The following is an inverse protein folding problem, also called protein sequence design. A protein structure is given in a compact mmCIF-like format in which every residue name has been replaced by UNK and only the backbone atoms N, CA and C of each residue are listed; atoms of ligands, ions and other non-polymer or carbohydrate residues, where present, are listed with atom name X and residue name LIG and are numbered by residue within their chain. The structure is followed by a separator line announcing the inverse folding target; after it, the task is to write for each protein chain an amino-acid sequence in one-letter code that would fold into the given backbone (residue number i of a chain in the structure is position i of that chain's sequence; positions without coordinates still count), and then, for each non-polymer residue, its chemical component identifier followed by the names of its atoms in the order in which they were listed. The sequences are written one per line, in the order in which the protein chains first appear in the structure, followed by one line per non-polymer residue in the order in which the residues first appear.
data_IF_837389992438
#
_entry.id   IF_837389992438
#
_cell.length_a   1.000
_cell.length_b   1.000
_cell.length_c   1.000
_cell.angle_alpha   90.00
_cell.angle_beta   90.00
_cell.angle_gamma   90.00
#
_symmetry.space_group_name_H-M   'P 1'
#
loop_
_entity.id
_entity.type
_entity.pdbx_description
1 polymer ?
#
# COMPACT_ATOMS: atom_id res chain seq x y z
N UNK A 1 -17.67 52.33 -15.11
CA UNK A 1 -17.54 51.01 -15.28
C UNK A 1 -16.37 51.13 -16.88
N UNK A 2 -16.55 52.36 -17.52
CA UNK A 2 -15.38 52.02 -18.82
C UNK A 2 -13.79 52.05 -18.24
N UNK A 3 -13.66 52.69 -16.83
CA UNK A 3 -12.08 52.45 -16.46
C UNK A 3 -11.55 51.13 -16.42
N UNK A 4 -12.27 50.06 -16.04
CA UNK A 4 -12.02 48.82 -15.76
C UNK A 4 -11.60 47.88 -17.41
N UNK A 5 -12.37 48.77 -18.01
CA UNK A 5 -11.92 47.61 -20.02
C UNK A 5 -11.02 48.20 -20.30
N UNK A 6 -10.90 49.89 -20.16
CA UNK A 6 -9.78 50.48 -20.76
C UNK A 6 -8.58 50.16 -20.13
N UNK A 7 -8.69 49.40 -19.12
CA UNK A 7 -7.07 49.46 -18.50
C UNK A 7 -6.56 48.13 -19.16
N UNK A 8 -7.61 47.30 -19.19
CA UNK A 8 -6.97 46.06 -19.44
C UNK A 8 -7.09 45.85 -21.27
N UNK A 9 -7.64 46.80 -21.79
CA UNK A 9 -6.95 47.12 -23.10
C UNK A 9 -5.68 47.79 -23.59
N UNK A 10 -5.42 48.61 -22.33
CA UNK A 10 -4.47 49.22 -22.57
C UNK A 10 -3.10 48.74 -21.97
N UNK A 11 -3.19 47.54 -21.24
CA UNK A 11 -2.40 46.60 -21.87
C UNK A 11 -2.18 45.30 -22.74
N UNK A 12 -2.95 45.11 -23.55
CA UNK A 12 -2.36 44.71 -24.46
C UNK A 12 -2.69 43.26 -24.89
N UNK A 13 -1.52 42.49 -25.60
CA UNK A 13 -1.57 41.41 -25.43
C UNK A 13 -1.54 40.66 -24.05
N UNK A 14 -0.50 41.36 -23.61
CA UNK A 14 -0.59 41.13 -22.22
C UNK A 14 -0.93 40.78 -20.74
N UNK A 15 -1.99 41.70 -21.11
CA UNK A 15 -3.34 41.93 -20.56
C UNK A 15 -4.51 40.90 -20.16
N UNK A 16 -4.36 40.15 -21.30
CA UNK A 16 -4.98 39.07 -21.97
C UNK A 16 -4.51 37.44 -21.67
N UNK A 17 -3.34 37.66 -21.31
CA UNK A 17 -1.95 37.02 -21.00
C UNK A 17 -2.17 36.65 -19.14
N UNK A 18 -2.04 37.47 -18.92
CA UNK A 18 -2.75 37.83 -17.17
C UNK A 18 -3.51 36.71 -16.53
N UNK A 19 -4.76 37.53 -17.57
CA UNK A 19 -6.24 37.01 -17.69
C UNK A 19 -6.31 35.48 -17.79
N UNK A 20 -5.67 34.90 -18.82
CA UNK A 20 -5.79 33.39 -18.70
C UNK A 20 -5.00 32.88 -17.63
N UNK A 21 -3.73 33.23 -17.08
CA UNK A 21 -3.12 32.53 -16.21
C UNK A 21 -3.90 33.13 -14.86
N UNK A 22 -4.49 33.69 -14.58
CA UNK A 22 -5.65 34.11 -13.39
C UNK A 22 -7.10 32.72 -13.50
N UNK A 23 -7.51 32.71 -14.61
CA UNK A 23 -8.39 31.44 -15.24
C UNK A 23 -7.85 30.23 -14.70
N UNK A 24 -6.88 30.11 -15.51
CA UNK A 24 -6.16 28.72 -15.13
C UNK A 24 -5.78 28.48 -13.78
N UNK A 25 -5.40 29.74 -12.99
CA UNK A 25 -5.04 29.34 -11.41
C UNK A 25 -6.20 29.04 -11.04
N UNK A 26 -7.58 29.80 -11.03
CA UNK A 26 -8.74 29.45 -10.80
C UNK A 26 -9.08 27.92 -10.89
N UNK A 27 -9.46 28.00 -11.58
CA UNK A 27 -9.69 26.65 -12.85
C UNK A 27 -9.11 25.24 -12.01
N UNK A 28 -7.48 25.61 -11.71
CA UNK A 28 -6.92 24.86 -10.99
C UNK A 28 -7.06 24.47 -9.37
N UNK A 29 -7.38 26.17 -9.10
CA UNK A 29 -7.71 25.94 -7.60
C UNK A 29 -9.08 24.78 -7.27
N UNK A 30 -10.17 24.95 -8.27
CA UNK A 30 -11.58 24.52 -7.62
C UNK A 30 -11.09 23.51 -7.93
N UNK A 31 -10.31 22.40 -9.11
CA UNK A 31 -10.25 21.25 -9.28
C UNK A 31 -9.29 20.45 -8.52
N UNK A 32 -8.51 21.14 -7.27
CA UNK A 32 -7.76 20.57 -6.29
C UNK A 32 -9.18 20.55 -5.37
N UNK A 33 -9.92 21.92 -4.65
CA UNK A 33 -10.75 21.67 -4.38
C UNK A 33 -11.86 20.13 -4.60
N UNK A 34 -12.41 20.43 -5.93
CA UNK A 34 -13.21 19.28 -6.38
C UNK A 34 -12.49 17.84 -5.76
N UNK A 35 -11.29 17.88 -6.34
CA UNK A 35 -10.35 16.23 -5.73
C UNK A 35 -10.52 16.24 -4.35
N UNK A 36 -10.17 16.91 -3.16
CA UNK A 36 -10.15 17.30 -1.82
C UNK A 36 -11.47 16.47 -1.07
N UNK A 37 -12.78 16.59 -1.41
CA UNK A 37 -13.48 16.22 -1.44
C UNK A 37 -13.71 14.51 -0.89
N UNK A 38 -12.48 13.90 -1.82
CA UNK A 38 -12.19 12.55 -1.49
C UNK A 38 -11.75 12.27 0.18
N UNK A 39 -10.89 13.71 0.46
CA UNK A 39 -10.54 13.34 2.04
C UNK A 39 -11.13 13.59 2.80
N UNK A 40 -12.62 14.25 2.84
CA UNK A 40 -13.55 14.87 3.89
C UNK A 40 -14.71 13.29 4.18
N UNK A 41 -15.28 12.84 2.72
CA UNK A 41 -15.98 11.34 3.05
C UNK A 41 -16.04 10.81 4.13
N UNK A 42 -16.95 10.82 5.21
CA UNK A 42 -16.46 10.23 6.55
C UNK A 42 -17.66 8.84 5.94
N UNK A 43 -17.23 7.97 5.04
CA UNK A 43 -17.68 6.58 4.67
C UNK A 43 -16.88 5.79 5.55
N UNK A 44 -17.18 5.52 7.06
CA UNK A 44 -17.29 4.23 7.81
C UNK A 44 -17.92 3.13 6.90
N UNK A 45 -17.88 2.43 6.76
CA UNK A 45 -18.26 1.20 6.58
C UNK A 45 -19.14 1.01 7.64
N UNK A 46 -20.54 0.30 7.48
CA UNK A 46 -21.09 0.06 8.78
C UNK A 46 -20.23 -1.25 9.45
N UNK A 47 -20.08 -1.17 10.56
CA UNK A 47 -18.56 -1.98 11.47
C UNK A 47 -19.78 -3.36 11.30
N UNK A 48 -19.10 -4.02 10.18
CA UNK A 48 -19.35 -5.32 10.17
C UNK A 48 -18.19 -6.26 11.57
N UNK A 49 -18.85 -6.45 11.81
CA UNK A 49 -17.67 -7.17 12.85
C UNK A 49 -17.28 -8.54 12.11
N UNK A 50 -15.54 -8.14 11.65
CA UNK A 50 -15.09 -9.36 10.46
C UNK A 50 -15.01 -10.76 11.26
N UNK A 51 -15.74 -12.18 10.77
CA UNK A 51 -15.93 -12.87 11.58
C UNK A 51 -14.92 -14.10 10.46
N UNK A 52 -14.45 -13.43 9.45
CA UNK A 52 -13.22 -14.39 8.38
C UNK A 52 -11.73 -14.42 8.79
N UNK A 53 -11.50 -15.32 9.24
CA UNK A 53 -9.80 -15.56 9.09
C UNK A 53 -8.84 -14.77 8.25
N UNK A 54 -8.00 -14.15 9.02
CA UNK A 54 -7.29 -13.45 8.42
C UNK A 54 -5.31 -13.67 8.02
N UNK A 55 -4.95 -13.84 6.47
CA UNK A 55 -3.41 -14.29 6.75
C UNK A 55 -2.72 -13.20 6.62
N UNK A 56 -1.88 -12.53 7.36
CA UNK A 56 -0.86 -11.78 7.19
C UNK A 56 0.22 -12.34 6.64
N UNK A 57 0.76 -11.37 5.42
CA UNK A 57 2.13 -12.33 4.58
C UNK A 57 3.20 -10.97 4.52
N UNK A 58 4.24 -11.79 4.94
CA UNK A 58 5.39 -10.90 4.84
C UNK A 58 6.61 -11.52 3.98
N UNK A 59 7.48 -10.51 3.48
CA UNK A 59 8.72 -11.34 3.10
C UNK A 59 9.25 -10.57 3.80
N UNK A 60 10.66 -11.23 3.99
CA UNK A 60 11.96 -10.72 4.13
C UNK A 60 13.43 -11.42 3.89
N UNK A 61 14.63 -10.81 3.82
CA UNK A 61 15.68 -11.16 3.50
C UNK A 61 16.82 -10.63 3.94
N UNK A 62 17.86 -10.69 4.89
CA UNK A 62 18.72 -10.63 5.81
C UNK A 62 18.35 -9.79 6.59
N UNK A 63 16.79 -9.45 7.14
CA UNK A 63 16.14 -8.14 8.09
C UNK A 63 16.51 -8.67 9.79
N UNK A 64 17.36 -9.10 10.11
CA UNK A 64 16.55 -9.44 11.70
C UNK A 64 16.82 -8.65 12.73
N UNK A 65 17.41 -7.75 12.44
CA UNK A 65 16.91 -6.36 13.24
C UNK A 65 15.56 -5.57 13.17
N UNK A 66 15.14 -5.90 12.10
CA UNK A 66 13.27 -5.31 11.64
C UNK A 66 12.82 -6.08 11.73
N UNK A 67 13.24 -7.52 12.12
CA UNK A 67 11.99 -8.50 12.67
C UNK A 67 11.94 -8.77 13.88
N UNK A 68 12.94 -8.36 14.88
CA UNK A 68 13.28 -7.86 16.06
C UNK A 68 12.39 -6.98 16.43
N UNK A 69 12.08 -6.03 16.04
CA UNK A 69 11.75 -4.48 16.31
C UNK A 69 9.93 -4.39 15.44
N UNK A 70 9.86 -4.86 14.30
CA UNK A 70 8.64 -4.72 13.60
C UNK A 70 7.80 -5.95 14.21
N UNK A 71 7.94 -6.98 14.08
CA UNK A 71 7.39 -8.12 13.83
C UNK A 71 5.79 -8.56 14.91
N UNK A 72 6.80 -8.18 16.43
CA UNK A 72 5.47 -8.18 17.05
C UNK A 72 4.43 -7.41 16.84
N UNK A 73 4.30 -6.53 16.50
CA UNK A 73 3.46 -4.96 16.38
C UNK A 73 2.16 -5.81 15.42
N UNK A 74 2.64 -6.97 14.66
CA UNK A 74 1.84 -7.87 13.48
C UNK A 74 1.14 -9.35 14.29
N UNK A 75 2.01 -9.41 15.56
CA UNK A 75 1.76 -10.62 16.25
C UNK A 75 1.28 -10.50 17.15
N UNK A 76 0.78 -9.26 17.99
CA UNK A 76 -0.16 -8.58 18.70
C UNK A 76 -1.22 -7.85 18.65
N UNK A 77 -1.62 -8.11 17.27
CA UNK A 77 -3.17 -7.85 16.69
C UNK A 77 -4.58 -7.82 17.54
N UNK A 78 -5.36 -7.30 17.72
CA UNK A 78 -6.69 -7.59 18.44
C UNK A 78 -7.69 -7.86 17.34
N UNK A 79 -7.19 -9.44 17.24
CA UNK A 79 -8.16 -9.94 15.98
C UNK A 79 -8.18 -11.40 16.57
N UNK A 80 -9.39 -12.12 16.56
CA UNK A 80 -9.79 -13.74 17.09
C UNK A 80 -9.23 -14.52 16.33
N UNK A 81 -8.78 -14.63 14.98
CA UNK A 81 -8.45 -15.84 14.18
C UNK A 81 -7.89 -15.22 12.38
N UNK A 82 -6.63 -15.19 13.23
CA UNK A 82 -5.88 -14.39 12.01
C UNK A 82 -4.50 -15.35 12.55
N UNK A 83 -3.98 -15.14 11.51
CA UNK A 83 -2.42 -15.96 11.40
C UNK A 83 -0.91 -14.77 10.78
N UNK A 84 0.14 -14.64 10.89
CA UNK A 84 1.05 -14.63 10.56
C UNK A 84 2.21 -15.40 9.86
N UNK A 85 2.51 -15.04 8.30
CA UNK A 85 3.51 -15.73 7.43
C UNK A 85 4.39 -14.84 6.97
N UNK A 86 5.45 -15.26 7.65
CA UNK A 86 6.90 -14.61 7.10
C UNK A 86 7.34 -15.70 6.17
N UNK A 87 7.45 -15.14 4.91
CA UNK A 87 8.89 -15.85 3.97
C UNK A 87 9.96 -15.27 3.69
N UNK A 88 11.15 -16.20 4.55
CA UNK A 88 12.33 -16.03 4.21
C UNK A 88 12.68 -16.35 2.76
N UNK A 89 12.91 -15.24 2.56
CA UNK A 89 13.87 -15.20 1.11
C UNK A 89 15.53 -15.35 0.94
N UNK A 90 15.90 -16.84 1.81
CA UNK A 90 17.21 -17.18 1.84
C UNK A 90 18.10 -16.34 2.49
N UNK A 91 17.97 -15.82 3.89
CA UNK A 91 18.68 -15.03 4.14
C UNK A 91 19.79 -15.60 5.01
N UNK A 92 20.87 -15.05 5.30
CA UNK A 92 22.32 -15.12 5.53
C UNK A 92 22.52 -15.08 6.75
N UNK A 93 21.67 -14.13 7.81
CA UNK A 93 21.99 -13.72 8.85
C UNK A 93 21.14 -14.44 9.70
N UNK A 94 21.17 -13.58 11.32
CA UNK A 94 20.35 -13.97 12.32
C UNK A 94 18.96 -14.08 11.97
N UNK A 95 17.97 -13.68 11.24
CA UNK A 95 16.72 -13.78 10.80
C UNK A 95 16.18 -15.74 11.04
N UNK A 96 16.58 -16.65 10.75
CA UNK A 96 16.06 -17.79 11.19
C UNK A 96 16.09 -17.45 12.45
N UNK A 97 17.14 -17.48 13.13
CA UNK A 97 16.65 -17.15 14.87
C UNK A 97 15.74 -16.64 15.60
N UNK A 98 16.03 -15.55 14.97
CA UNK A 98 14.97 -14.34 15.54
C UNK A 98 13.65 -15.02 14.69
N UNK A 99 13.31 -15.72 13.96
CA UNK A 99 11.93 -16.12 13.52
C UNK A 99 11.38 -17.29 14.30
N UNK A 100 12.82 -18.22 14.85
CA UNK A 100 12.38 -19.40 15.84
C UNK A 100 11.76 -19.24 16.86
N UNK A 101 12.95 -18.67 17.72
CA UNK A 101 12.45 -17.87 18.76
C UNK A 101 11.07 -17.36 19.17
N UNK A 102 10.51 -15.89 18.13
CA UNK A 102 9.37 -15.59 18.20
C UNK A 102 8.15 -16.74 17.49
N UNK A 103 8.51 -17.83 16.85
CA UNK A 103 7.64 -19.04 16.67
C UNK A 103 7.30 -19.64 18.12
N UNK A 104 8.32 -19.87 19.10
CA UNK A 104 7.69 -20.44 20.14
C UNK A 104 6.99 -19.28 21.16
N UNK A 105 7.02 -18.32 20.82
CA UNK A 105 6.14 -17.25 22.14
C UNK A 105 4.67 -16.97 21.34
N UNK A 106 5.03 -17.07 20.08
CA UNK A 106 3.53 -17.18 19.09
C UNK A 106 3.52 -18.07 18.29
N UNK A 107 1.94 -18.82 18.59
CA UNK A 107 1.78 -20.38 17.82
C UNK A 107 1.15 -19.67 16.43
N UNK A 108 0.62 -18.47 16.54
CA UNK A 108 0.49 -18.11 15.07
C UNK A 108 1.00 -17.65 14.00
N UNK A 109 2.42 -17.73 14.27
CA UNK A 109 3.23 -17.13 13.60
C UNK A 109 3.54 -18.84 12.56
N UNK A 110 3.66 -18.38 11.43
CA UNK A 110 4.21 -19.49 10.27
C UNK A 110 5.27 -18.93 9.99
N UNK A 111 6.41 -19.74 9.30
CA UNK A 111 7.65 -19.63 8.93
C UNK A 111 7.95 -20.04 7.78
N UNK A 112 8.25 -20.27 6.18
CA UNK A 112 8.75 -20.79 5.71
C UNK A 112 10.09 -20.25 4.68
N UNK A 113 10.60 -20.70 4.29
CA UNK A 113 12.34 -20.42 3.66
C UNK A 113 12.34 -21.40 2.16
N UNK A 114 12.67 -19.90 1.38
CA UNK A 114 13.14 -20.26 -0.02
C UNK A 114 14.69 -20.98 -0.25
N UNK A 115 14.96 -21.99 -0.54
CA UNK A 115 16.21 -22.61 -0.75
C UNK A 115 16.86 -21.75 -2.25
N UNK A 116 18.06 -21.82 -2.00
CA UNK A 116 19.07 -21.36 -3.29
C UNK A 116 19.03 -22.16 -4.06
N UNK A 117 17.96 -21.94 -5.51
CA UNK A 117 18.12 -22.99 -6.60
C UNK A 117 18.50 -22.62 -7.53
N UNK A 118 20.04 -22.83 -7.92
CA UNK A 118 21.04 -22.11 -9.40
C UNK A 118 19.54 -21.85 -10.58
N UNK A 119 18.52 -22.55 -10.85
CA UNK A 119 17.88 -22.27 -11.67
C UNK A 119 17.14 -21.30 -12.10
N UNK A 120 16.62 -20.35 -10.73
CA UNK A 120 15.03 -19.39 -10.87
C UNK A 120 16.11 -18.34 -10.17
N UNK A 121 15.78 -17.56 -10.75
CA UNK A 121 15.90 -16.08 -10.66
C UNK A 121 15.14 -15.54 -9.11
N UNK A 122 15.05 -15.71 -7.75
CA UNK A 122 15.26 -15.30 -6.95
C UNK A 122 13.64 -13.71 -7.21
N UNK A 123 12.60 -14.12 -6.81
CA UNK A 123 11.77 -12.57 -6.91
C UNK A 123 10.85 -12.96 -5.88
N UNK A 124 10.49 -11.36 -5.22
CA UNK A 124 9.13 -11.17 -4.56
C UNK A 124 8.28 -11.72 -4.29
N UNK A 125 8.18 -11.72 -6.41
CA UNK A 125 6.82 -12.35 -6.46
C UNK A 125 7.09 -14.01 -5.93
N UNK A 126 7.52 -14.78 -5.91
CA UNK A 126 7.65 -16.05 -5.76
C UNK A 126 7.57 -15.74 -4.38
N UNK A 127 8.18 -15.27 -3.65
CA UNK A 127 7.81 -15.17 -2.06
C UNK A 127 6.52 -15.09 -1.81
N UNK A 128 5.96 -14.01 -2.36
CA UNK A 128 4.61 -13.75 -2.16
C UNK A 128 3.73 -14.79 -2.59
N UNK A 129 4.14 -15.86 -3.70
CA UNK A 129 3.46 -16.89 -4.22
C UNK A 129 3.45 -18.20 -2.85
N UNK A 130 4.54 -18.50 -2.55
CA UNK A 130 4.64 -19.27 -1.62
C UNK A 130 3.86 -18.65 -0.50
N UNK A 131 4.07 -17.48 0.26
CA UNK A 131 3.00 -16.82 1.40
C UNK A 131 1.75 -17.33 1.04
N UNK A 132 0.79 -16.66 -0.51
CA UNK A 132 -0.35 -16.74 -0.62
C UNK A 132 -0.62 -18.66 -0.42
N UNK A 133 0.45 -19.44 -1.26
CA UNK A 133 -0.26 -20.85 -0.95
C UNK A 133 -0.31 -21.94 0.83
N UNK A 134 0.69 -20.82 1.62
CA UNK A 134 1.07 -21.49 2.24
C UNK A 134 -0.25 -20.87 3.83
N UNK A 135 -1.35 -19.69 3.13
CA UNK A 135 -1.91 -18.98 3.93
C UNK A 135 -2.73 -19.99 3.84
N UNK A 136 -3.82 -19.90 5.41
CA UNK A 136 -5.00 -21.18 5.20
C UNK A 136 -6.65 -20.37 4.82
N UNK A 137 -6.37 -19.16 5.33
CA UNK A 137 -7.48 -18.41 5.22
C UNK A 137 -7.57 -17.51 3.66
N UNK A 138 -8.97 -17.05 3.35
CA UNK A 138 -9.20 -16.08 2.25
C UNK A 138 -9.38 -14.31 1.77
N UNK A 139 -8.72 -14.12 2.55
CA UNK A 139 -8.54 -12.68 3.44
C UNK A 139 -7.28 -12.98 3.64
N UNK A 140 -6.49 -12.20 2.25
CA UNK A 140 -5.02 -11.84 2.95
C UNK A 140 -4.32 -10.72 2.89
N UNK A 141 -3.20 -10.33 3.92
CA UNK A 141 -3.10 -8.79 4.16
C UNK A 141 -1.40 -8.98 3.91
N UNK A 142 -0.73 -8.11 3.38
CA UNK A 142 0.25 -7.80 2.92
C UNK A 142 0.55 -6.87 3.80
N UNK A 143 2.00 -6.79 4.56
CA UNK A 143 3.16 -5.93 4.45
C UNK A 143 4.51 -5.86 4.33
N UNK A 144 5.44 -4.63 4.71
CA UNK A 144 7.07 -5.16 4.75
C UNK A 144 7.55 -5.50 6.18
N UNK A 145 8.53 -6.24 6.33
CA UNK A 145 9.19 -6.20 7.63
C UNK A 145 9.94 -4.49 8.03
N UNK A 146 10.22 -4.02 6.91
CA UNK A 146 10.05 -2.06 7.51
C UNK A 146 9.17 -1.13 7.93
N UNK A 147 7.82 -1.85 8.02
CA UNK A 147 6.59 -1.52 8.30
C UNK A 147 6.32 -2.00 9.81
N UNK A 148 5.37 -1.09 10.02
CA UNK A 148 4.57 -1.54 11.58
C UNK A 148 2.66 -1.04 11.50
N UNK A 149 1.99 -2.02 11.84
CA UNK A 149 0.91 -1.58 11.73
C UNK A 149 1.15 -0.17 12.96
N UNK A 150 0.04 0.83 12.78
CA UNK A 150 -0.24 2.12 13.45
C UNK A 150 -1.14 1.65 14.99
N UNK A 151 -1.65 1.04 15.04
CA UNK A 151 -2.90 0.32 15.91
C UNK A 151 -2.67 -0.85 16.44
N UNK A 152 -3.20 -1.29 17.46
CA UNK A 152 -3.37 -2.63 18.01
C UNK A 152 -4.55 -3.50 16.81
N UNK A 153 -5.21 -2.32 16.50
CA UNK A 153 -6.72 -2.84 15.85
C UNK A 153 -6.88 -3.00 14.01
N UNK A 154 -5.58 -2.57 14.04
CA UNK A 154 -5.08 -2.84 12.13
C UNK A 154 -5.73 -3.89 11.41
N UNK A 155 -5.84 -5.15 12.11
CA UNK A 155 -6.00 -6.15 11.54
C UNK A 155 -7.82 -6.26 11.47
N UNK A 156 -8.65 -5.97 12.41
CA UNK A 156 -9.60 -5.43 12.61
C UNK A 156 -10.36 -4.72 11.49
N UNK A 157 -9.70 -3.62 11.57
CA UNK A 157 -9.83 -2.16 10.64
C UNK A 157 -9.86 -2.59 9.04
N UNK A 158 -8.42 -3.34 8.68
CA UNK A 158 -8.21 -3.82 7.21
C UNK A 158 -9.43 -4.81 6.56
N UNK A 159 -10.02 -5.79 7.92
CA UNK A 159 -10.58 -7.34 7.32
C UNK A 159 -12.18 -6.26 7.35
N UNK A 160 -12.82 -6.05 8.04
CA UNK A 160 -13.63 -4.87 8.46
C UNK A 160 -14.28 -4.18 6.78
N UNK A 161 -13.33 -4.25 5.88
CA UNK A 161 -13.84 -3.76 4.69
C UNK A 161 -13.70 -4.43 3.37
N UNK A 162 -13.47 -5.74 3.73
CA UNK A 162 -13.63 -7.12 2.80
C UNK A 162 -14.89 -7.45 3.10
N UNK A 163 -16.02 -6.78 2.45
CA UNK A 163 -17.30 -7.37 2.02
C UNK A 163 -17.43 -8.43 0.94
N UNK A 164 -18.14 -9.29 0.77
CA UNK A 164 -18.43 -10.77 -0.32
C UNK A 164 -18.01 -9.92 -1.89
N UNK A 165 -18.10 -9.01 -1.86
CA UNK A 165 -17.73 -8.28 -3.53
C UNK A 165 -16.67 -7.61 -3.64
N UNK A 166 -15.65 -7.22 -2.29
CA UNK A 166 -14.94 -6.86 -2.15
C UNK A 166 -13.34 -8.24 -2.68
N UNK A 167 -12.77 -7.39 -3.66
CA UNK A 167 -11.70 -8.27 -4.06
C UNK A 167 -10.45 -7.65 -3.05
N UNK A 168 -10.05 -5.98 -3.44
CA UNK A 168 -8.76 -5.74 -2.90
C UNK A 168 -9.49 -4.55 -2.10
N UNK A 169 -8.39 -4.18 -0.93
CA UNK A 169 -8.23 -3.87 -0.22
C UNK A 169 -6.76 -2.85 -0.07
N UNK A 170 -6.60 -1.51 0.08
CA UNK A 170 -5.40 -0.50 -0.17
C UNK A 170 -5.33 0.18 1.22
N UNK A 171 -4.78 0.12 2.13
CA UNK A 171 -4.29 1.02 3.10
C UNK A 171 -3.58 1.90 3.12
N UNK A 172 -3.37 3.26 3.79
CA UNK A 172 -2.65 4.15 3.62
C UNK A 172 -1.18 3.51 4.51
N UNK A 173 0.41 3.89 3.91
CA UNK A 173 1.23 4.01 4.51
C UNK A 173 1.95 5.15 4.46
N UNK A 174 2.51 5.20 5.60
CA UNK A 174 3.53 6.60 5.85
C UNK A 174 4.92 6.55 6.82
N UNK A 175 5.65 7.57 6.03
CA UNK A 175 6.75 7.61 7.39
C UNK A 175 6.67 8.30 8.70
N UNK A 176 7.17 8.75 9.71
CA UNK A 176 7.18 8.84 10.96
C UNK A 176 7.14 10.51 10.53
N UNK A 177 7.19 11.17 10.55
CA UNK A 177 6.97 13.00 10.82
C UNK A 177 8.38 13.47 11.20
N UNK A 178 9.51 13.06 11.12
CA UNK A 178 10.75 13.22 12.01
C UNK A 178 11.65 13.89 11.22
N UNK A 179 12.12 14.95 11.49
CA UNK A 179 13.05 15.71 11.49
C UNK A 179 12.58 16.70 9.81
N UNK A 180 13.86 17.41 8.85
CA UNK A 180 13.65 18.09 7.99
C UNK A 180 13.53 17.19 6.27
N UNK A 181 14.08 16.21 6.43
CA UNK A 181 14.07 15.39 5.53
C UNK A 181 12.52 14.55 5.00
N UNK A 182 11.72 13.99 6.99
CA UNK A 182 10.63 13.67 6.83
C UNK A 182 9.58 14.14 6.22
N UNK A 183 9.52 15.47 6.87
CA UNK A 183 8.18 16.49 6.04
C UNK A 183 8.01 15.79 4.84
N UNK A 184 8.76 16.40 3.41
CA UNK A 184 8.51 15.96 2.01
C UNK A 184 8.71 14.55 1.90
N UNK A 185 9.06 13.67 2.31
CA UNK A 185 8.79 11.85 2.29
C UNK A 185 7.60 11.68 2.41
N UNK A 186 6.53 12.59 4.44
CA UNK A 186 5.44 12.51 4.36
C UNK A 186 4.45 12.95 2.94
N UNK A 187 4.82 13.74 2.90
CA UNK A 187 4.11 14.99 1.64
C UNK A 187 3.65 14.25 0.40
N UNK A 188 5.08 13.50 -0.19
CA UNK A 188 5.33 12.84 -1.30
C UNK A 188 4.19 12.06 -1.47
N UNK A 189 4.65 10.40 -0.32
CA UNK A 189 3.34 9.31 0.47
C UNK A 189 2.03 9.98 0.40
N UNK A 190 1.54 10.91 0.83
CA UNK A 190 0.14 11.67 1.04
C UNK A 190 -0.33 11.88 -0.35
N UNK A 191 0.47 12.49 -1.41
CA UNK A 191 0.46 13.08 -2.48
C UNK A 191 -0.29 11.77 -3.04
N UNK A 192 0.70 10.51 -3.45
CA UNK A 192 0.74 9.58 -3.84
C UNK A 192 -0.64 9.03 -3.41
N UNK A 193 -1.23 8.52 -2.60
CA UNK A 193 -1.92 7.91 -1.57
C UNK A 193 -3.64 8.68 -2.09
N UNK A 194 -3.42 10.00 -1.77
CA UNK A 194 -4.60 10.71 -2.51
C UNK A 194 -5.06 10.39 -3.60
N UNK A 195 -4.20 10.88 -4.81
CA UNK A 195 -4.28 10.12 -5.87
C UNK A 195 -4.69 9.09 -6.22
N UNK A 196 -4.65 7.95 -5.23
CA UNK A 196 -5.01 6.38 -5.56
C UNK A 196 -6.30 6.71 -5.07
N UNK A 197 -7.06 7.72 -4.31
CA UNK A 197 -8.35 7.74 -3.55
C UNK A 197 -8.67 8.18 -4.80
N UNK A 198 -8.36 9.34 -5.52
CA UNK A 198 -9.33 10.40 -6.49
C UNK A 198 -9.47 8.96 -7.80
N UNK A 199 -8.69 8.30 -8.09
CA UNK A 199 -8.49 7.51 -9.20
C UNK A 199 -9.78 6.53 -9.01
N UNK A 200 -9.74 5.70 -7.70
CA UNK A 200 -10.24 4.65 -7.65
C UNK A 200 -12.01 5.33 -7.06
N UNK A 201 -12.06 6.67 -6.88
CA UNK A 201 -13.58 7.03 -7.26
C UNK A 201 -14.03 7.42 -8.24
N UNK A 202 -13.04 7.67 -8.82
CA UNK A 202 -13.92 7.73 -10.48
C UNK A 202 -13.93 6.48 -11.59
N UNK A 203 -13.53 5.17 -10.15
CA UNK A 203 -13.35 3.62 -11.19
C UNK A 203 -12.42 3.55 -11.91
N UNK A 204 -11.37 4.53 -12.20
CA UNK A 204 -9.60 4.66 -12.77
C UNK A 204 -8.95 3.31 -12.16
N UNK A 205 -8.17 2.56 -12.76
CA UNK A 205 -6.90 2.46 -12.38
C UNK A 205 -6.45 2.74 -11.01
N UNK A 206 -6.13 1.92 -10.08
CA UNK A 206 -5.20 2.42 -8.83
C UNK A 206 -3.86 1.82 -8.91
N UNK A 207 -2.71 2.21 -8.40
CA UNK A 207 -1.54 2.00 -7.88
C UNK A 207 -1.64 0.74 -6.71
N UNK A 208 -1.33 0.01 -6.85
CA UNK A 208 -1.10 -1.02 -5.56
C UNK A 208 -0.08 -0.45 -4.10
N UNK A 209 -0.20 -0.85 -2.90
CA UNK A 209 0.34 -0.81 -1.86
C UNK A 209 0.96 -1.24 -1.15
N UNK A 210 2.35 -2.23 -1.47
CA UNK A 210 2.79 -3.72 -1.23
C UNK A 210 3.07 -3.32 0.28
N UNK A 211 2.93 -2.16 1.18
CA UNK A 211 3.34 -2.00 2.22
C UNK A 211 2.04 -1.83 3.30
N UNK A 212 0.64 -2.53 2.36
CA UNK A 212 -0.42 -1.65 3.52
C UNK A 212 -1.83 -2.16 2.21
N UNK A 213 -1.74 -3.09 1.98
CA UNK A 213 -3.17 -3.57 1.19
C UNK A 213 -3.58 -5.29 1.13
N UNK A 214 -4.43 -5.77 0.49
CA UNK A 214 -5.04 -7.11 1.01
C UNK A 214 -5.92 -7.32 0.17
N UNK A 215 -6.14 -8.73 0.03
CA UNK A 215 -6.82 -9.24 -1.80
C UNK A 215 -7.40 -10.65 -1.31
N UNK A 216 -8.75 -11.28 -2.08
CA UNK A 216 -9.07 -12.46 -1.59
C UNK A 216 -7.96 -13.16 -1.93
N UNK A 217 -7.62 -14.67 -1.54
CA UNK A 217 -6.96 -15.68 -1.91
C UNK A 217 -7.64 -16.76 -3.31
N UNK A 218 -9.06 -16.42 -3.23
CA UNK A 218 -9.51 -17.22 -4.45
C UNK A 218 -9.37 -16.52 -5.26
N UNK A 219 -9.30 -14.92 -6.23
CA UNK A 219 -9.15 -14.61 -7.17
C UNK A 219 -7.96 -14.79 -7.70
N UNK A 220 -6.53 -14.50 -6.20
CA UNK A 220 -5.68 -14.81 -6.67
C UNK A 220 -5.26 -16.13 -7.39
N UNK A 221 -5.50 -17.32 -6.62
CA UNK A 221 -5.72 -18.36 -7.21
C UNK A 221 -6.28 -19.06 -9.04
N UNK A 222 -7.57 -18.48 -9.00
CA UNK A 222 -8.21 -18.40 -10.51
C UNK A 222 -7.21 -17.60 -11.47
N UNK A 223 -6.75 -16.45 -11.08
CA UNK A 223 -5.41 -15.93 -12.06
C UNK A 223 -4.33 -17.12 -12.11
N UNK A 224 -4.03 -18.12 -11.32
CA UNK A 224 -2.17 -18.72 -11.18
C UNK A 224 -1.51 -17.64 -10.49
N UNK A 225 -2.09 -16.68 -9.88
CA UNK A 225 -0.71 -15.86 -9.47
C UNK A 225 0.19 -14.94 -10.36
N UNK A 226 1.05 -15.37 -9.99
CA UNK A 226 2.10 -14.60 -10.78
C UNK A 226 2.61 -15.50 -12.20
N UNK A 227 2.15 -16.04 -12.28
CA UNK A 227 2.94 -17.29 -13.33
C UNK A 227 3.14 -16.74 -14.67
N UNK A 228 2.77 -15.58 -15.11
CA UNK A 228 2.78 -15.48 -16.44
C UNK A 228 4.21 -14.82 -16.96
N UNK A 229 4.53 -13.98 -14.85
CA UNK A 229 5.22 -12.80 -15.10
C UNK A 229 6.43 -13.06 -13.77
N UNK A 230 7.05 -13.91 -13.67
CA UNK A 230 7.97 -14.33 -12.22
C UNK A 230 8.98 -13.58 -12.54
N UNK A 231 9.13 -13.07 -13.51
CA UNK A 231 10.38 -12.28 -13.86
C UNK A 231 10.72 -10.70 -13.22
N UNK A 232 9.66 -10.33 -13.60
CA UNK A 232 9.55 -8.84 -13.41
C UNK A 232 9.84 -8.12 -11.71
N UNK A 233 10.43 -7.60 -11.43
CA UNK A 233 10.58 -7.48 -9.65
C UNK A 233 9.71 -6.26 -9.62
N UNK A 234 9.26 -5.00 -10.19
CA UNK A 234 8.77 -3.93 -9.96
C UNK A 234 7.35 -4.04 -10.74
N UNK A 235 6.54 -3.30 -9.70
CA UNK A 235 4.99 -3.47 -9.87
C UNK A 235 4.71 -4.28 -9.46
N UNK A 236 4.41 -5.60 -9.03
CA UNK A 236 3.80 -7.02 -8.38
C UNK A 236 2.63 -6.13 -7.47
N UNK A 237 2.47 -5.30 -7.27
CA UNK A 237 1.14 -4.73 -6.10
C UNK A 237 0.38 -4.15 -7.23
N UNK A 238 0.69 -3.86 -8.07
CA UNK A 238 -0.11 -3.06 -8.74
C UNK A 238 -0.70 -3.77 -9.95
N UNK A 239 0.07 -4.97 -10.44
CA UNK A 239 -0.28 -5.99 -11.37
C UNK A 239 -1.21 -6.88 -10.97
N UNK A 240 -1.22 -7.15 -9.31
CA UNK A 240 -2.28 -7.94 -8.45
C UNK A 240 -3.49 -7.13 -8.51
N UNK A 241 -3.45 -5.46 -8.27
CA UNK A 241 -4.69 -4.84 -8.21
C UNK A 241 -5.74 -4.68 -9.28
N UNK A 242 -4.66 -4.49 -10.93
CA UNK A 242 -5.27 -4.77 -11.96
C UNK A 242 -6.02 -5.78 -12.30
N UNK A 243 -5.58 -7.04 -11.97
CA UNK A 243 -6.15 -7.93 -11.88
C UNK A 243 -7.53 -8.31 -11.21
N UNK A 244 -7.27 -7.96 -9.83
CA UNK A 244 -8.26 -8.55 -8.74
C UNK A 244 -9.29 -7.51 -9.21
N UNK A 245 -9.35 -6.16 -9.35
CA UNK A 245 -10.45 -4.92 -9.89
C UNK A 245 -11.05 -5.62 -11.16
N UNK A 246 -10.81 -6.47 -11.96
CA UNK A 246 -12.17 -7.41 -12.60
C UNK A 246 -12.96 -8.24 -12.28
N UNK A 247 -12.44 -8.66 -11.03
CA UNK A 247 -13.63 -9.60 -10.13
C UNK A 247 -14.11 -8.95 -8.98
N UNK A 248 -13.66 -8.15 -8.61
CA UNK A 248 -14.92 -7.40 -7.77
C UNK A 248 -14.60 -6.13 -7.56
N UNK A 249 -14.98 -5.59 -6.43
CA UNK A 249 -14.22 -3.88 -6.40
C UNK A 249 -13.09 -3.47 -5.11
N UNK A 250 -12.59 -2.69 -5.48
CA UNK A 250 -11.06 -2.10 -4.54
C UNK A 250 -11.79 -1.26 -4.24
N UNK A 251 -11.25 -1.50 -2.71
CA UNK A 251 -11.66 -0.07 -1.49
C UNK A 251 -10.27 0.42 -1.37
N UNK A 252 -10.59 2.10 -1.15
CA UNK A 252 -8.90 2.54 -0.78
C UNK A 252 -9.47 3.45 0.15
N UNK A 253 -8.93 2.48 1.67
CA UNK A 253 -9.63 3.06 2.94
C UNK A 253 -8.18 4.20 3.73
N UNK A 254 -9.33 5.07 3.99
CA UNK A 254 -8.38 6.03 5.07
C UNK A 254 -8.20 6.24 6.63
N UNK A 255 -9.09 5.11 7.07
CA UNK A 255 -9.46 4.69 8.26
C UNK A 255 -8.14 5.32 9.58
N UNK A 256 -7.67 6.00 10.22
CA UNK A 256 -6.12 5.74 11.09
C UNK A 256 -6.21 4.63 11.86
N UNK A 257 -6.78 3.21 11.88
CA UNK A 257 -6.46 2.35 12.15
C UNK A 257 -6.26 1.47 11.43
N UNK A 258 -6.51 1.65 10.22
CA UNK A 258 -5.76 1.00 8.66
C UNK A 258 -4.34 1.66 8.15
N UNK A 259 -3.80 2.02 9.07
CA UNK A 259 -2.42 2.78 9.13
C UNK A 259 -1.54 2.16 9.60
N UNK A 260 -0.55 2.24 8.41
CA UNK A 260 1.32 1.27 8.51
C UNK A 260 2.38 2.38 8.49
N UNK A 261 3.14 2.74 9.36
CA UNK A 261 4.16 3.46 9.17
C UNK A 261 5.45 2.83 8.69
N UNK A 262 6.07 2.96 7.80
CA UNK A 262 7.01 2.93 7.42
C UNK A 262 8.47 3.29 8.52
N UNK A 263 9.15 1.99 8.83
CA UNK A 263 10.14 2.39 9.88
C UNK A 263 11.75 2.31 9.12
N UNK A 264 11.69 2.76 7.89
CA UNK A 264 12.83 3.00 7.50
C UNK A 264 13.84 4.47 7.60
N UNK A 265 14.78 3.73 8.22
CA UNK A 265 15.98 5.15 9.06
C UNK A 265 16.48 5.62 7.63
N UNK A 266 16.82 4.78 6.09
CA UNK A 266 17.62 5.45 5.43
C UNK A 266 17.41 6.60 4.87
N UNK A 267 17.88 7.66 4.55
CA UNK A 267 17.86 9.15 4.11
C UNK A 267 17.50 9.36 2.99
N UNK A 268 17.61 8.41 2.05
CA UNK A 268 17.39 8.37 0.81
C UNK A 268 16.16 7.33 0.37
N UNK A 269 15.75 6.23 1.34
CA UNK A 269 14.17 5.72 1.18
C UNK A 269 13.29 6.22 0.05
N UNK A 270 12.63 7.19 0.50
CA UNK A 270 11.55 7.86 -0.40
C UNK A 270 12.34 7.81 -1.99
N UNK A 271 13.71 8.61 -2.32
CA UNK A 271 14.27 8.02 -3.14
C UNK A 271 13.82 6.42 -4.52
N UNK A 272 13.84 5.71 -3.63
CA UNK A 272 13.30 4.34 -3.53
C UNK A 272 11.83 4.17 -4.22
N UNK A 273 10.79 4.71 -3.12
CA UNK A 273 9.44 4.72 -2.93
C UNK A 273 9.49 5.81 -5.23
N UNK A 274 10.03 6.74 -4.93
CA UNK A 274 9.46 7.48 -6.36
C UNK A 274 10.13 6.64 -6.96
N UNK A 275 11.25 6.29 -7.26
CA UNK A 275 11.63 5.54 -8.37
C UNK A 275 10.51 4.18 -9.02
N UNK A 276 10.28 3.79 -7.66
CA UNK A 276 9.39 2.50 -7.86
C UNK A 276 8.02 2.87 -8.43
N UNK A 277 7.51 3.98 -7.88
CA UNK A 277 6.38 4.80 -7.98
C UNK A 277 6.08 5.06 -9.86
N UNK A 278 7.62 5.54 -9.89
CA UNK A 278 7.53 6.18 -11.65
C UNK A 278 7.98 4.88 -12.54
N UNK A 279 8.42 4.35 -12.03
CA UNK A 279 8.69 3.00 -12.79
C UNK A 279 7.77 1.91 -13.40
N UNK A 280 6.79 2.38 -12.02
CA UNK A 280 5.40 1.29 -12.05
C UNK A 280 4.60 2.43 -13.10
N UNK A 281 4.18 3.32 -13.25
CA UNK A 281 3.58 4.47 -13.79
C UNK A 281 3.89 4.16 -15.13
N UNK A 282 4.68 3.95 -15.48
CA UNK A 282 5.26 3.77 -17.08
C UNK A 282 4.99 2.43 -17.70
N UNK A 283 4.78 1.78 -17.21
CA UNK A 283 4.25 0.46 -17.49
C UNK A 283 2.65 0.46 -18.22
N UNK A 284 1.98 1.40 -17.51
CA UNK A 284 0.36 1.76 -17.58
C UNK A 284 0.26 2.80 -18.11
#
# INVERSE_FOLDING_TARGET
MNNFVDFWVGLGYNGWLFLLLILLFFAHLIMIILRSTVLTTKKRPATVEPEEGVSVIITCSNKAELLKQNLEAFLTQEYPKYEVIVVDECSEDETQDVLSDLQQKYPHLKTTRIFPETKFRRTKKIAINIGVLAAQYDVLLFSEINCKPGSGRWLHAMASYFTPDTAVVIGYSNYPVDGAGGKFRCYFRFLWFWKTMVLNRRGLQVVGNGNNMGYRKKYYLEKRGFTANTQEYIGYDTEIVKDMAKKGTVKVVKDPDTRVVICDERKKAWKDDYSYYYATKRRW
#
